data_IF_357119562264
#
_entry.id   IF_357119562264
#
_cell.length_a   1.000
_cell.length_b   1.000
_cell.length_c   1.000
_cell.angle_alpha   90.00
_cell.angle_beta   90.00
_cell.angle_gamma   90.00
#
_symmetry.space_group_name_H-M   'P 1'
#
loop_
_entity.id
_entity.type
_entity.pdbx_description
1 polymer ?
#
# COMPACT_ATOMS: atom_id res chain seq x y z
N UNK A 1 -16.90 16.68 15.27
CA UNK A 1 -16.05 15.59 15.68
C UNK A 1 -14.54 15.44 15.12
N UNK A 2 -13.40 16.05 15.81
CA UNK A 2 -12.14 15.96 14.99
C UNK A 2 -11.62 14.54 14.06
N UNK A 3 -11.27 15.08 13.32
CA UNK A 3 -10.63 13.77 12.64
C UNK A 3 -9.90 13.32 13.27
N UNK A 4 -9.70 11.92 13.65
CA UNK A 4 -9.20 11.80 14.02
C UNK A 4 -7.82 11.37 13.35
N UNK A 5 -6.83 12.36 13.17
CA UNK A 5 -5.99 11.73 12.37
C UNK A 5 -4.17 11.08 12.60
N UNK A 6 -4.91 9.87 12.28
CA UNK A 6 -3.90 8.46 13.16
C UNK A 6 -2.59 8.74 12.17
N UNK A 7 -1.33 9.13 13.08
CA UNK A 7 0.37 9.17 12.46
C UNK A 7 1.10 7.70 12.35
N UNK A 8 1.75 7.53 11.47
CA UNK A 8 1.93 5.84 11.39
C UNK A 8 3.44 6.63 10.75
N UNK A 9 4.91 5.82 11.38
CA UNK A 9 5.43 6.12 10.96
C UNK A 9 5.71 5.10 9.61
N UNK A 10 7.02 6.03 8.99
CA UNK A 10 7.50 5.30 7.85
C UNK A 10 8.73 6.32 7.60
N UNK A 11 9.41 5.78 6.47
CA UNK A 11 10.89 6.05 6.36
C UNK A 11 10.78 7.54 5.46
N UNK A 12 11.42 8.71 6.17
CA UNK A 12 11.45 9.53 5.04
C UNK A 12 12.55 9.70 3.43
N UNK A 13 12.68 8.83 3.68
CA UNK A 13 13.54 8.40 2.20
C UNK A 13 13.10 6.95 1.30
N UNK A 14 11.39 6.88 1.44
CA UNK A 14 11.23 5.68 1.00
C UNK A 14 11.21 6.04 -0.48
N UNK A 15 10.71 7.42 -1.21
CA UNK A 15 11.41 7.39 -2.37
C UNK A 15 12.88 7.12 -3.10
N UNK A 16 13.42 6.92 -2.43
CA UNK A 16 14.81 6.54 -2.96
C UNK A 16 14.73 4.86 -2.62
N UNK A 17 14.11 4.11 -1.86
CA UNK A 17 14.10 2.77 -2.13
C UNK A 17 13.84 2.17 -3.44
N UNK A 18 14.79 1.17 -3.77
CA UNK A 18 14.86 0.56 -5.16
C UNK A 18 14.03 0.66 -5.72
N UNK A 19 12.52 -0.09 -5.10
CA UNK A 19 11.54 -0.82 -5.33
C UNK A 19 10.60 0.54 -5.64
N UNK A 20 11.01 1.29 -5.07
CA UNK A 20 10.06 2.94 -4.93
C UNK A 20 10.50 3.23 -6.26
N UNK A 21 11.72 3.36 -6.48
CA UNK A 21 12.38 4.01 -7.80
C UNK A 21 11.94 3.53 -9.40
N UNK A 22 12.21 1.95 -9.06
CA UNK A 22 11.45 0.93 -10.01
C UNK A 22 10.14 1.45 -10.40
N UNK A 23 8.87 2.02 -9.56
CA UNK A 23 7.81 1.76 -9.75
C UNK A 23 7.67 3.16 -9.96
N UNK A 24 8.17 4.49 -9.70
CA UNK A 24 8.13 5.42 -10.48
C UNK A 24 8.86 5.65 -11.89
N UNK A 25 9.58 4.80 -11.72
CA UNK A 25 10.48 4.70 -13.00
C UNK A 25 9.14 4.19 -14.13
N UNK A 26 8.89 3.27 -14.39
CA UNK A 26 7.58 2.65 -14.67
C UNK A 26 6.28 2.68 -14.46
N UNK A 27 5.77 3.62 -13.78
CA UNK A 27 4.37 4.07 -13.82
C UNK A 27 3.87 5.32 -13.41
N UNK A 28 5.48 6.33 -12.79
CA UNK A 28 5.55 7.36 -12.40
C UNK A 28 5.01 8.03 -11.43
N UNK A 29 5.03 9.45 -10.89
CA UNK A 29 3.88 9.17 -9.48
C UNK A 29 2.58 9.10 -9.32
N UNK A 30 2.07 8.50 -9.91
CA UNK A 30 1.10 7.92 -10.19
C UNK A 30 1.11 6.60 -9.45
N UNK A 31 1.79 5.61 -9.94
CA UNK A 31 2.19 4.14 -9.41
C UNK A 31 2.71 4.36 -7.73
N UNK A 32 3.39 5.53 -7.22
CA UNK A 32 4.13 5.97 -6.07
C UNK A 32 2.60 6.54 -5.31
N UNK A 33 2.34 7.47 -5.84
CA UNK A 33 0.58 7.76 -5.23
C UNK A 33 -0.27 6.51 -4.49
N UNK A 34 -0.44 5.80 -6.12
CA UNK A 34 -1.10 4.24 -5.40
C UNK A 34 -0.58 3.42 -4.19
N UNK A 35 0.63 3.36 -4.18
CA UNK A 35 1.68 2.52 -3.56
C UNK A 35 1.64 3.09 -2.32
N UNK A 36 1.35 4.24 -2.17
CA UNK A 36 0.88 4.85 -0.01
C UNK A 36 -0.76 4.98 -0.12
N UNK A 37 -1.33 4.72 -0.90
CA UNK A 37 -3.02 4.50 -1.18
C UNK A 37 -3.04 3.41 -0.12
N UNK A 38 -2.29 2.35 -0.75
CA UNK A 38 -2.62 1.19 -0.42
C UNK A 38 -1.54 1.04 1.04
N UNK A 39 -0.82 1.38 1.57
CA UNK A 39 -0.40 1.69 2.79
C UNK A 39 -1.50 2.65 3.87
N UNK A 40 -2.34 3.44 3.60
CA UNK A 40 -3.01 3.74 4.30
C UNK A 40 -4.27 3.39 4.46
N UNK A 41 -4.64 2.49 3.59
CA UNK A 41 -5.60 1.50 3.42
C UNK A 41 -5.78 0.39 4.10
N UNK A 42 -4.29 -0.32 4.54
CA UNK A 42 -3.50 -1.37 5.03
C UNK A 42 -3.69 -0.88 6.90
N UNK A 43 -3.45 0.54 6.65
CA UNK A 43 -3.23 0.65 8.22
C UNK A 43 -4.58 0.95 8.86
N UNK A 44 -5.49 1.37 8.26
CA UNK A 44 -7.14 1.49 8.97
C UNK A 44 -7.75 0.11 9.09
N UNK A 45 -6.86 -1.02 8.48
CA UNK A 45 -7.56 -2.23 8.16
C UNK A 45 -7.31 -3.30 10.08
N UNK A 46 -7.55 -4.12 10.49
CA UNK A 46 -7.34 -5.43 11.13
C UNK A 46 -6.41 -5.92 10.70
N UNK A 47 -4.97 -6.46 11.31
CA UNK A 47 -4.10 -7.20 11.17
C UNK A 47 -3.12 -6.57 9.93
N UNK A 48 -3.68 -5.31 9.55
CA UNK A 48 -3.06 -4.61 8.17
C UNK A 48 -2.90 -5.49 6.95
N UNK A 49 -3.99 -5.77 6.76
CA UNK A 49 -4.15 -6.95 5.56
C UNK A 49 -5.49 -6.32 4.77
N UNK A 50 -5.84 -6.57 3.90
CA UNK A 50 -6.93 -6.04 2.84
C UNK A 50 -6.93 -7.00 1.50
N UNK A 51 -8.51 -7.94 1.57
CA UNK A 51 -8.42 -9.05 0.56
C UNK A 51 -8.35 -8.21 -1.09
N UNK A 52 -7.66 -8.93 -1.74
CA UNK A 52 -7.24 -9.18 -3.31
C UNK A 52 -8.78 -8.39 -4.23
N UNK A 53 -9.83 -9.56 -3.68
CA UNK A 53 -10.87 -9.39 -4.50
C UNK A 53 -12.15 -8.07 -4.20
N UNK A 54 -11.54 -6.90 -3.34
CA UNK A 54 -11.83 -5.57 -3.17
C UNK A 54 -11.09 -4.05 -3.62
N UNK A 55 -9.92 -5.07 -4.64
CA UNK A 55 -9.20 -3.82 -5.23
C UNK A 55 -9.90 -3.04 -6.07
N UNK A 56 -10.73 -3.71 -6.40
CA UNK A 56 -12.15 -2.74 -7.76
C UNK A 56 -12.53 -1.50 -7.17
N UNK A 57 -12.98 -1.65 -5.81
CA UNK A 57 -13.34 -0.88 -4.80
C UNK A 57 -12.49 0.36 -4.38
N UNK A 58 -10.98 0.07 -4.46
CA UNK A 58 -10.20 1.21 -4.36
C UNK A 58 -9.81 1.63 -5.14
N UNK A 59 -10.09 1.12 -6.53
CA UNK A 59 -9.42 1.43 -7.71
C UNK A 59 -10.84 2.78 -8.25
N UNK A 60 -12.09 2.26 -7.54
CA UNK A 60 -12.94 3.10 -8.19
C UNK A 60 -13.21 4.74 -7.03
N UNK A 61 -12.76 4.08 -5.64
CA UNK A 61 -12.79 5.64 -4.95
C UNK A 61 -11.51 6.71 -5.36
N UNK A 62 -10.70 5.95 -5.89
CA UNK A 62 -9.56 7.03 -5.76
C UNK A 62 -9.39 6.92 -7.57
N UNK A 63 -10.53 7.32 -8.36
CA UNK A 63 -10.39 7.17 -9.88
C UNK A 63 -9.35 6.80 -10.29
N UNK A 64 -8.83 5.31 -10.28
CA UNK A 64 -8.12 4.70 -11.12
C UNK A 64 -7.99 3.36 -11.79
N UNK A 65 -7.51 2.26 -12.48
CA UNK A 65 -7.98 0.98 -12.76
C UNK A 65 -6.93 -0.04 -11.50
N UNK A 66 -8.12 -0.82 -11.65
CA UNK A 66 -7.64 -2.12 -10.90
C UNK A 66 -6.58 -2.78 -11.38
N UNK A 67 -6.32 -2.93 -12.86
CA UNK A 67 -5.13 -3.12 -13.23
C UNK A 67 -3.66 -2.27 -12.52
N UNK A 68 -3.91 -1.11 -12.97
CA UNK A 68 -2.87 -0.41 -12.25
C UNK A 68 -1.98 -0.37 -10.46
N UNK A 69 -3.45 -1.04 -10.06
CA UNK A 69 -3.69 -1.01 -8.43
C UNK A 69 -2.76 -2.62 -8.39
N UNK A 70 -3.13 -3.85 -9.21
CA UNK A 70 -2.67 -4.87 -9.35
C UNK A 70 -1.51 -4.59 -9.50
N UNK A 71 -1.09 -3.53 -10.25
CA UNK A 71 0.30 -4.20 -10.96
C UNK A 71 1.64 -3.83 -9.79
N UNK A 72 1.01 -2.65 -8.68
CA UNK A 72 1.91 -2.04 -7.47
C UNK A 72 2.06 -2.83 -7.01
N UNK A 73 0.36 -4.34 -6.61
CA UNK A 73 0.65 -5.15 -5.26
C UNK A 73 1.55 -6.32 -6.08
N UNK A 74 1.62 -6.85 -7.14
CA UNK A 74 2.43 -7.64 -7.50
C UNK A 74 3.77 -7.11 -8.25
N UNK A 75 3.97 -6.23 -8.84
CA UNK A 75 5.07 -6.69 -9.56
C UNK A 75 6.52 -5.79 -9.04
N UNK A 76 6.26 -5.22 -7.83
CA UNK A 76 7.24 -4.50 -6.77
C UNK A 76 7.79 -5.11 -5.61
N UNK A 77 7.27 -6.19 -5.26
CA UNK A 77 7.95 -6.76 -3.60
C UNK A 77 7.49 -5.83 -2.52
N UNK A 78 6.50 -4.97 -2.89
CA UNK A 78 6.39 -3.68 -1.89
C UNK A 78 5.27 -4.41 -0.87
N UNK A 79 4.40 -5.60 -1.46
CA UNK A 79 3.27 -5.99 -0.63
C UNK A 79 3.62 -7.65 -1.04
N UNK A 80 3.06 -8.63 0.02
CA UNK A 80 2.76 -9.68 0.04
C UNK A 80 1.30 -10.34 -0.10
N UNK A 81 1.43 -11.29 -0.91
CA UNK A 81 0.44 -12.31 -0.89
C UNK A 81 -0.04 -13.32 -0.08
N UNK A 82 -1.13 -13.59 0.93
CA UNK A 82 -1.26 -14.58 1.77
C UNK A 82 -2.86 -15.10 1.76
N UNK A 83 -2.30 -16.78 1.03
CA UNK A 83 -3.43 -17.74 0.90
C UNK A 83 -4.03 -17.00 -0.69
N UNK A 84 -3.96 -16.38 -1.39
CA UNK A 84 -4.15 -16.22 -2.78
C UNK A 84 -5.78 -15.02 -2.46
N UNK A 85 -5.98 -14.54 -1.11
CA UNK A 85 -7.17 -13.93 -1.34
C UNK A 85 -6.71 -12.48 -0.64
N UNK A 86 -5.33 -12.21 0.25
CA UNK A 86 -5.38 -11.13 0.79
C UNK A 86 -3.97 -10.50 0.65
N UNK A 87 -3.78 -9.22 0.51
CA UNK A 87 -2.47 -9.05 0.45
C UNK A 87 -2.05 -7.89 2.01
N UNK A 88 -0.89 -8.14 2.15
CA UNK A 88 -0.43 -6.74 2.97
C UNK A 88 1.20 -6.24 2.71
N UNK A 89 1.58 -5.38 3.80
CA UNK A 89 3.02 -5.22 3.70
C UNK A 89 4.15 -5.52 4.50
N UNK A 90 5.00 -6.40 4.39
CA UNK A 90 5.62 -6.32 5.94
C UNK A 90 6.51 -5.47 6.05
N UNK A 91 6.89 -4.46 5.90
CA UNK A 91 7.49 -3.22 6.43
C UNK A 91 6.80 -2.40 7.11
N UNK A 92 5.27 -2.47 6.97
CA UNK A 92 4.28 -1.83 7.52
C UNK A 92 4.18 -2.93 9.08
N UNK A 93 4.02 -3.97 8.49
CA UNK A 93 3.49 -5.01 9.70
C UNK A 93 4.84 -4.57 11.08
N UNK A 94 6.28 -4.43 10.05
CA UNK A 94 7.16 -4.59 11.38
C UNK A 94 7.20 -2.92 12.20
N UNK A 95 6.48 -1.91 11.37
CA UNK A 95 6.74 -1.06 12.11
C UNK A 95 5.52 -0.89 13.11
N UNK A 96 4.50 -1.06 12.63
CA UNK A 96 3.03 -1.52 13.88
C UNK A 96 3.29 -2.20 15.08
N UNK A 97 4.16 -3.54 14.66
CA UNK A 97 4.48 -4.36 15.38
C UNK A 97 5.56 -3.43 16.83
N UNK A 98 6.29 -2.85 16.60
CA UNK A 98 7.45 -2.10 17.04
C UNK A 98 6.30 -0.76 17.96
N UNK A 99 5.01 -1.18 18.15
CA UNK A 99 4.34 0.11 18.53
C UNK A 99 3.12 -0.41 19.88
N UNK A 100 3.86 -2.06 20.27
CA UNK A 100 3.28 -2.81 20.83
C UNK A 100 3.91 -3.21 22.32
#
# INVERSE_FOLDING_TARGET
MGKDAFYFRHDSNANSDPKCVLLIEQLGLEGYGIFWILLETLREQPDYKYPLKLVPAIARRFNTTAEKIKTVIYNYHLFLIENEEFFYSESLNRRMKKEL
#
